data_IF_271972236526
#
_entry.id   IF_271972236526
#
_cell.length_a   1.000
_cell.length_b   1.000
_cell.length_c   1.000
_cell.angle_alpha   90.00
_cell.angle_beta   90.00
_cell.angle_gamma   90.00
#
_symmetry.space_group_name_H-M   'P 1'
#
loop_
_entity.id
_entity.type
_entity.pdbx_description
1 polymer ?
#
# COMPACT_ATOMS: atom_id res chain seq x y z
N UNK A 1 -30.20 -32.37 -73.54
CA UNK A 1 -30.69 -31.31 -72.81
C UNK A 1 -30.91 -32.13 -71.06
N UNK A 2 -30.94 -33.67 -71.00
CA UNK A 2 -31.42 -34.01 -69.70
C UNK A 2 -29.96 -34.46 -68.63
N UNK A 3 -28.88 -34.89 -69.39
CA UNK A 3 -27.75 -35.67 -68.46
C UNK A 3 -27.11 -34.07 -67.82
N UNK A 4 -27.09 -32.57 -68.63
CA UNK A 4 -26.57 -31.50 -67.91
C UNK A 4 -26.88 -31.28 -66.15
N UNK A 5 -28.47 -31.07 -66.47
CA UNK A 5 -29.06 -31.31 -65.26
C UNK A 5 -28.82 -32.48 -64.45
N UNK A 6 -28.96 -33.15 -64.62
CA UNK A 6 -28.42 -34.80 -63.59
C UNK A 6 -27.31 -34.60 -63.37
N UNK A 7 -26.08 -34.10 -63.92
CA UNK A 7 -24.65 -33.43 -63.73
C UNK A 7 -24.53 -32.82 -61.99
N UNK A 8 -25.45 -31.95 -62.69
CA UNK A 8 -25.38 -30.34 -61.98
C UNK A 8 -26.35 -30.57 -60.58
N UNK A 9 -27.54 -31.46 -60.70
CA UNK A 9 -28.03 -31.75 -59.58
C UNK A 9 -27.45 -32.63 -58.71
N UNK A 10 -26.70 -33.65 -58.97
CA UNK A 10 -25.42 -34.51 -58.26
C UNK A 10 -24.11 -33.52 -57.94
N UNK A 11 -23.69 -32.89 -58.52
CA UNK A 11 -22.88 -31.99 -58.06
C UNK A 11 -23.42 -30.67 -56.51
N UNK A 12 -24.39 -30.40 -56.69
CA UNK A 12 -25.54 -29.79 -55.55
C UNK A 12 -25.26 -30.51 -54.91
N UNK A 13 -26.27 -31.72 -54.78
CA UNK A 13 -26.75 -32.44 -54.05
C UNK A 13 -25.18 -33.13 -53.19
N UNK A 14 -23.74 -33.64 -53.95
CA UNK A 14 -23.21 -33.53 -52.90
C UNK A 14 -22.39 -32.51 -52.32
N UNK A 15 -22.51 -31.13 -52.82
CA UNK A 15 -22.10 -29.97 -51.98
C UNK A 15 -22.94 -29.50 -50.52
N UNK A 16 -23.83 -29.96 -50.64
CA UNK A 16 -25.05 -30.05 -49.32
C UNK A 16 -24.70 -30.96 -48.18
N UNK A 17 -24.52 -32.13 -49.02
CA UNK A 17 -24.17 -33.33 -48.18
C UNK A 17 -22.71 -32.71 -47.42
N UNK A 18 -21.47 -32.41 -48.00
CA UNK A 18 -20.87 -32.25 -47.26
C UNK A 18 -20.43 -31.03 -46.49
N UNK A 19 -21.37 -29.77 -47.09
CA UNK A 19 -21.89 -28.45 -46.34
C UNK A 19 -22.33 -29.00 -44.68
N UNK A 20 -23.57 -29.88 -45.06
CA UNK A 20 -24.02 -31.05 -43.36
C UNK A 20 -23.43 -31.76 -42.95
N UNK A 21 -22.22 -32.37 -43.25
CA UNK A 21 -20.96 -33.17 -42.63
C UNK A 21 -20.25 -32.27 -41.95
N UNK A 22 -19.49 -31.33 -42.37
CA UNK A 22 -19.05 -30.21 -41.62
C UNK A 22 -19.84 -29.39 -40.66
N UNK A 23 -20.86 -29.53 -40.91
CA UNK A 23 -21.29 -28.84 -39.90
C UNK A 23 -21.68 -29.48 -38.56
N UNK A 24 -22.19 -30.81 -38.99
CA UNK A 24 -22.39 -31.66 -38.01
C UNK A 24 -21.16 -32.12 -36.97
N UNK A 25 -20.03 -32.42 -37.74
CA UNK A 25 -18.95 -32.66 -36.99
C UNK A 25 -18.28 -31.54 -36.52
N UNK A 26 -18.59 -29.62 -37.17
CA UNK A 26 -18.37 -28.80 -35.94
C UNK A 26 -19.49 -28.74 -34.85
N UNK A 27 -20.34 -29.18 -34.84
CA UNK A 27 -21.14 -29.39 -33.86
C UNK A 27 -20.93 -30.37 -32.90
N UNK A 28 -20.61 -31.65 -32.98
CA UNK A 28 -19.89 -32.22 -32.24
C UNK A 28 -18.68 -32.52 -31.47
N UNK A 29 -17.57 -31.47 -32.02
CA UNK A 29 -16.32 -30.83 -31.69
C UNK A 29 -16.89 -29.93 -30.78
N UNK A 30 -18.17 -29.17 -31.05
CA UNK A 30 -18.31 -28.17 -29.79
C UNK A 30 -19.32 -28.41 -28.28
N UNK A 31 -19.65 -29.48 -28.65
CA UNK A 31 -20.88 -30.23 -27.18
C UNK A 31 -19.70 -30.63 -26.31
N UNK A 32 -18.76 -31.40 -26.66
CA UNK A 32 -17.79 -31.49 -24.98
C UNK A 32 -16.89 -30.24 -25.12
N UNK A 33 -16.68 -29.22 -25.58
CA UNK A 33 -16.54 -27.76 -24.72
C UNK A 33 -17.48 -27.38 -24.36
N UNK A 34 -18.74 -27.29 -24.45
CA UNK A 34 -19.83 -26.53 -24.22
C UNK A 34 -20.02 -27.04 -22.77
N UNK A 35 -20.31 -28.49 -22.63
CA UNK A 35 -21.11 -29.05 -21.38
C UNK A 35 -19.89 -28.91 -20.46
N UNK A 36 -18.48 -29.12 -20.79
CA UNK A 36 -17.11 -28.41 -20.29
C UNK A 36 -17.39 -27.24 -19.38
N UNK A 37 -17.41 -25.99 -20.17
CA UNK A 37 -17.54 -24.78 -20.06
C UNK A 37 -18.93 -24.98 -18.84
N UNK A 38 -19.85 -25.36 -19.13
CA UNK A 38 -21.71 -25.37 -18.21
C UNK A 38 -20.64 -26.28 -16.66
N UNK A 39 -19.95 -27.28 -16.97
CA UNK A 39 -19.39 -28.08 -15.54
C UNK A 39 -18.26 -26.49 -14.81
N UNK A 40 -17.64 -25.98 -15.53
CA UNK A 40 -16.61 -25.09 -14.93
C UNK A 40 -17.45 -23.57 -14.21
N UNK A 41 -18.45 -23.41 -14.88
CA UNK A 41 -19.69 -22.71 -14.10
C UNK A 41 -20.29 -23.06 -13.08
N UNK A 42 -20.88 -24.20 -12.95
CA UNK A 42 -21.20 -24.79 -11.96
C UNK A 42 -20.55 -25.30 -11.17
N UNK A 43 -19.20 -25.65 -11.31
CA UNK A 43 -18.63 -26.06 -9.66
C UNK A 43 -17.82 -24.32 -9.48
N UNK A 44 -17.55 -23.64 -10.13
CA UNK A 44 -17.49 -22.38 -9.89
C UNK A 44 -18.60 -21.32 -9.11
N UNK A 45 -19.39 -21.41 -9.60
CA UNK A 45 -20.93 -21.16 -8.45
C UNK A 45 -20.72 -21.87 -7.61
N UNK A 46 -20.73 -23.51 -7.42
CA UNK A 46 -20.55 -23.75 -5.78
C UNK A 46 -19.13 -23.39 -5.01
N UNK A 47 -18.23 -23.19 -5.61
CA UNK A 47 -16.62 -22.89 -5.12
C UNK A 47 -17.08 -21.00 -4.37
N UNK A 48 -17.75 -20.67 -5.24
CA UNK A 48 -17.91 -18.98 -4.89
C UNK A 48 -19.26 -18.87 -3.36
N UNK A 49 -20.32 -19.59 -3.71
CA UNK A 49 -20.94 -20.01 -2.35
C UNK A 49 -20.19 -20.42 -1.15
N UNK A 50 -19.25 -21.53 -1.25
CA UNK A 50 -18.24 -21.78 -0.23
C UNK A 50 -17.58 -20.80 0.24
N UNK A 51 -16.71 -19.78 -0.52
CA UNK A 51 -15.72 -19.12 -0.11
C UNK A 51 -16.30 -17.99 0.64
N UNK A 52 -17.51 -17.91 0.29
CA UNK A 52 -18.07 -16.47 0.76
C UNK A 52 -18.86 -16.76 2.09
N UNK A 53 -19.36 -18.08 2.51
CA UNK A 53 -20.22 -18.35 3.25
C UNK A 53 -18.84 -18.72 4.75
N UNK A 54 -17.64 -19.14 4.31
CA UNK A 54 -16.58 -19.02 4.98
C UNK A 54 -16.28 -17.46 5.69
N UNK A 55 -15.71 -16.85 4.88
CA UNK A 55 -15.56 -15.47 4.85
C UNK A 55 -16.80 -14.64 5.57
N UNK A 56 -17.75 -14.93 5.48
CA UNK A 56 -19.00 -14.35 6.31
C UNK A 56 -19.23 -15.01 7.62
N UNK A 57 -18.73 -16.07 7.93
CA UNK A 57 -18.40 -16.48 9.54
C UNK A 57 -17.25 -15.81 10.03
N UNK A 58 -16.43 -15.90 9.05
CA UNK A 58 -15.30 -15.37 9.72
C UNK A 58 -15.23 -13.59 10.21
N UNK A 59 -15.47 -12.84 8.92
CA UNK A 59 -15.82 -11.69 9.33
C UNK A 59 -17.36 -11.20 10.75
N UNK A 60 -18.33 -12.39 10.84
CA UNK A 60 -18.97 -11.89 11.91
C UNK A 60 -18.23 -12.28 13.06
N UNK A 61 -17.68 -13.32 13.50
CA UNK A 61 -16.68 -13.15 14.67
C UNK A 61 -15.82 -12.46 15.11
N UNK A 62 -15.62 -11.43 14.41
CA UNK A 62 -14.60 -9.78 14.62
C UNK A 62 -15.33 -8.37 15.16
N UNK A 63 -16.76 -8.42 14.73
CA UNK A 63 -17.55 -7.38 15.35
C UNK A 63 -17.15 -6.29 14.09
N UNK A 64 -16.74 -6.81 13.20
CA UNK A 64 -16.63 -6.09 11.46
C UNK A 64 -18.05 -4.97 11.73
N UNK A 65 -17.65 -3.99 11.13
CA UNK A 65 -18.66 -2.97 10.40
C UNK A 65 -19.63 -3.96 9.62
N UNK A 66 -20.80 -3.65 9.50
CA UNK A 66 -21.47 -4.59 8.42
C UNK A 66 -21.81 -3.51 7.00
N UNK A 67 -20.85 -2.47 6.71
CA UNK A 67 -20.60 -2.08 5.72
C UNK A 67 -18.96 -2.69 5.40
N UNK A 68 -18.00 -2.58 6.31
CA UNK A 68 -16.97 -3.30 5.60
C UNK A 68 -17.11 -4.78 5.01
N UNK A 69 -18.34 -5.87 5.59
CA UNK A 69 -18.30 -6.79 5.96
C UNK A 69 -18.97 -6.95 4.32
N UNK A 70 -19.83 -6.50 4.02
CA UNK A 70 -20.86 -6.01 2.41
C UNK A 70 -19.48 -5.96 1.28
N UNK A 71 -18.59 -5.09 1.27
CA UNK A 71 -17.76 -4.49 0.72
C UNK A 71 -16.92 -5.78 0.40
N UNK A 72 -16.33 -6.54 1.45
CA UNK A 72 -15.57 -7.15 1.30
C UNK A 72 -15.63 -8.27 0.44
N UNK A 73 -16.98 -8.78 1.19
CA UNK A 73 -18.10 -9.56 0.48
C UNK A 73 -18.34 -9.41 -1.28
N UNK A 74 -18.43 -8.23 -1.65
CA UNK A 74 -18.83 -8.07 -3.33
C UNK A 74 -17.75 -8.01 -3.50
N UNK A 75 -16.34 -7.29 -3.38
CA UNK A 75 -15.08 -8.04 -4.16
C UNK A 75 -14.36 -9.23 -4.46
N UNK A 76 -14.67 -9.98 -3.71
CA UNK A 76 -14.27 -11.37 -3.52
C UNK A 76 -15.33 -11.45 -4.39
N UNK A 77 -16.50 -11.92 -4.72
CA UNK A 77 -17.81 -11.86 -5.27
C UNK A 77 -17.13 -11.79 -6.66
N UNK A 78 -16.55 -10.38 -7.22
CA UNK A 78 -16.47 -10.16 -8.60
C UNK A 78 -15.00 -11.14 -8.71
N UNK A 79 -14.26 -11.02 -8.09
CA UNK A 79 -12.87 -11.86 -8.23
C UNK A 79 -13.57 -13.14 -8.66
N UNK A 80 -14.44 -13.85 -7.95
CA UNK A 80 -14.42 -15.24 -8.48
C UNK A 80 -14.98 -15.29 -9.43
N UNK A 81 -15.71 -14.72 -9.67
CA UNK A 81 -17.18 -14.49 -10.79
C UNK A 81 -16.00 -14.35 -12.28
N UNK A 82 -14.97 -13.48 -12.24
CA UNK A 82 -14.22 -13.43 -13.37
C UNK A 82 -13.62 -14.33 -13.50
N UNK A 83 -12.74 -14.92 -12.77
CA UNK A 83 -11.83 -16.20 -12.77
C UNK A 83 -12.87 -17.03 -13.12
N UNK A 84 -14.34 -17.39 -12.66
CA UNK A 84 -14.90 -18.50 -12.99
C UNK A 84 -15.47 -18.22 -14.69
N UNK A 85 -15.99 -17.37 -14.86
CA UNK A 85 -15.71 -16.29 -16.23
C UNK A 85 -14.94 -16.71 -17.59
N UNK A 86 -13.54 -16.33 -17.20
CA UNK A 86 -12.48 -16.83 -17.93
C UNK A 86 -11.81 -18.22 -17.86
N UNK A 87 -12.67 -18.87 -16.65
CA UNK A 87 -11.89 -20.49 -17.40
C UNK A 87 -13.12 -20.90 -18.09
N UNK A 88 -14.49 -20.86 -18.11
CA UNK A 88 -15.80 -21.27 -18.66
C UNK A 88 -14.89 -20.76 -20.42
N UNK A 89 -14.82 -19.74 -20.70
CA UNK A 89 -14.57 -19.01 -22.25
C UNK A 89 -13.34 -19.75 -22.52
N UNK A 90 -11.91 -20.26 -21.68
CA UNK A 90 -11.14 -21.28 -22.25
C UNK A 90 -11.36 -22.56 -22.73
N UNK A 91 -12.71 -23.15 -21.99
CA UNK A 91 -13.04 -24.73 -22.34
C UNK A 91 -13.60 -23.98 -24.18
N UNK A 92 -14.51 -22.79 -24.48
CA UNK A 92 -15.03 -23.18 -25.64
C UNK A 92 -14.25 -22.48 -26.57
N UNK A 93 -12.42 -22.69 -26.54
CA UNK A 93 -11.46 -22.16 -27.54
C UNK A 93 -11.78 -20.75 -27.70
N UNK A 94 -12.21 -20.24 -27.01
CA UNK A 94 -12.00 -18.50 -27.63
C UNK A 94 -10.67 -17.89 -27.26
N UNK A 95 -10.16 -17.31 -28.54
CA UNK A 95 -8.85 -16.91 -28.21
C UNK A 95 -8.53 -15.69 -26.79
N UNK A 96 -7.33 -16.45 -25.96
CA UNK A 96 -7.58 -16.52 -24.94
C UNK A 96 -6.70 -14.94 -24.80
N UNK A 97 -6.04 -14.74 -25.78
CA UNK A 97 -5.26 -13.90 -25.98
C UNK A 97 -5.35 -12.29 -25.71
N UNK A 98 -6.68 -11.41 -26.40
CA UNK A 98 -7.56 -10.16 -26.32
C UNK A 98 -7.82 -10.48 -24.62
N UNK A 99 -8.96 -11.30 -24.28
CA UNK A 99 -9.30 -11.26 -22.42
C UNK A 99 -7.80 -11.14 -21.90
N UNK A 100 -6.90 -12.27 -22.08
CA UNK A 100 -5.89 -11.80 -20.90
C UNK A 100 -5.27 -10.53 -21.21
N UNK A 101 -5.13 -9.90 -22.68
CA UNK A 101 -4.59 -8.91 -22.66
C UNK A 101 -5.43 -7.67 -22.13
N UNK A 102 -6.95 -7.51 -21.63
CA UNK A 102 -7.64 -6.71 -21.24
C UNK A 102 -7.65 -6.55 -19.94
N UNK A 103 -7.69 -8.11 -19.34
CA UNK A 103 -7.36 -8.67 -17.81
C UNK A 103 -6.22 -7.91 -17.42
N UNK A 104 -5.39 -8.19 -17.92
CA UNK A 104 -4.28 -7.54 -17.51
C UNK A 104 -3.90 -6.19 -17.16
N UNK A 105 -4.24 -5.22 -18.04
CA UNK A 105 -4.72 -4.13 -18.35
C UNK A 105 -5.08 -3.52 -17.77
N UNK A 106 -6.43 -3.49 -17.36
CA UNK A 106 -7.12 -3.84 -15.69
C UNK A 106 -6.93 -3.54 -14.63
N UNK A 107 -6.25 -5.00 -14.82
CA UNK A 107 -5.53 -5.48 -13.27
C UNK A 107 -4.08 -4.12 -12.92
N UNK A 108 -3.44 -4.24 -13.90
CA UNK A 108 -2.38 -2.92 -13.50
C UNK A 108 -3.15 -1.66 -13.61
N UNK A 109 -3.86 -0.97 -13.95
CA UNK A 109 -5.01 0.19 -13.99
C UNK A 109 -5.58 -0.27 -12.19
N UNK A 110 -5.81 -0.85 -11.56
CA UNK A 110 -6.48 -1.36 -10.79
C UNK A 110 -5.23 -1.15 -9.51
N UNK A 111 -4.25 -2.41 -9.69
CA UNK A 111 -2.74 -2.10 -8.87
C UNK A 111 -1.76 -1.08 -8.66
N UNK A 112 -2.41 0.24 -10.16
CA UNK A 112 -1.75 1.49 -9.66
C UNK A 112 -2.36 2.55 -8.96
N UNK A 113 -3.91 1.99 -9.31
CA UNK A 113 -4.47 2.88 -8.00
C UNK A 113 -4.27 2.68 -7.22
N UNK A 114 -4.17 1.50 -5.97
CA UNK A 114 -4.10 0.84 -4.97
C UNK A 114 -2.35 0.75 -4.26
N UNK A 115 -1.46 1.42 -5.18
CA UNK A 115 -0.41 1.23 -4.62
C UNK A 115 -0.03 2.29 -3.31
N UNK A 116 -0.45 3.19 -3.56
CA UNK A 116 -0.41 4.16 -2.04
C UNK A 116 -0.60 3.19 -0.77
N UNK A 117 -1.87 3.28 -1.14
CA UNK A 117 -2.38 2.34 0.00
C UNK A 117 -1.32 0.76 0.64
N UNK A 118 -0.63 0.19 -0.37
CA UNK A 118 -0.34 -1.19 -0.34
C UNK A 118 1.29 -0.49 0.10
N UNK A 119 2.01 0.64 -0.19
CA UNK A 119 3.18 1.25 0.18
C UNK A 119 3.01 1.75 1.42
N UNK A 120 1.88 2.56 2.21
CA UNK A 120 1.65 2.63 3.55
C UNK A 120 1.49 1.01 4.19
N UNK A 121 0.74 0.13 4.05
CA UNK A 121 0.83 -1.38 5.01
C UNK A 121 2.38 -1.53 4.87
N UNK A 122 3.11 -1.60 3.59
CA UNK A 122 4.37 -1.98 3.80
C UNK A 122 5.65 -1.49 5.23
N UNK A 123 4.99 0.07 4.69
CA UNK A 123 5.83 1.07 5.53
C UNK A 123 5.71 1.26 7.03
N UNK A 124 4.39 0.67 7.23
CA UNK A 124 4.04 0.17 8.51
C UNK A 124 4.71 -0.93 9.28
N UNK A 125 5.04 -1.84 8.53
CA UNK A 125 5.77 -3.49 8.53
C UNK A 125 7.02 -2.80 9.01
N UNK A 126 7.73 -2.22 7.83
CA UNK A 126 8.96 -1.66 8.03
C UNK A 126 9.43 -0.70 9.29
N UNK A 127 8.64 0.29 9.70
CA UNK A 127 8.79 0.51 10.79
C UNK A 127 8.87 -0.19 12.14
N UNK A 128 8.48 -0.90 11.84
CA UNK A 128 7.38 -2.28 13.14
C UNK A 128 8.91 -3.25 13.32
N UNK A 129 9.33 -3.69 12.19
CA UNK A 129 10.88 -4.41 11.99
C UNK A 129 12.25 -3.23 12.48
N UNK A 130 12.27 -2.92 11.68
CA UNK A 130 13.42 -1.64 11.90
C UNK A 130 13.25 -0.75 13.12
N UNK A 131 12.28 -0.70 13.79
CA UNK A 131 12.09 0.24 14.81
C UNK A 131 12.97 1.89 15.02
N UNK A 132 12.78 2.64 14.21
CA UNK A 132 13.60 3.55 13.87
C UNK A 132 12.94 4.73 15.19
N UNK A 133 11.53 4.42 15.99
CA UNK A 133 11.22 5.26 16.67
C UNK A 133 10.23 4.36 17.58
N UNK A 134 9.47 4.29 18.20
CA UNK A 134 8.56 3.43 19.33
C UNK A 134 7.49 3.98 19.40
N UNK A 135 6.51 3.91 20.05
CA UNK A 135 5.59 4.45 20.70
C UNK A 135 5.64 5.18 21.78
N UNK A 136 5.65 6.53 22.31
CA UNK A 136 5.90 7.34 23.32
C UNK A 136 7.25 8.26 23.08
N UNK A 137 8.43 7.84 21.85
CA UNK A 137 8.75 8.61 21.36
C UNK A 137 8.97 9.78 21.03
N UNK A 138 9.54 11.10 21.55
CA UNK A 138 9.33 12.38 20.96
C UNK A 138 10.72 12.58 19.22
N UNK A 139 9.64 12.75 18.39
CA UNK A 139 10.27 12.47 17.51
C UNK A 139 9.62 13.90 15.97
N UNK A 140 10.60 14.08 15.19
CA UNK A 140 10.27 14.91 14.03
C UNK A 140 10.54 14.20 12.72
N UNK A 141 9.67 14.69 12.03
CA UNK A 141 9.54 13.39 10.89
C UNK A 141 8.75 14.90 9.86
N UNK A 142 9.95 15.30 8.72
CA UNK A 142 9.57 16.25 7.90
C UNK A 142 9.37 17.83 8.36
N UNK A 143 8.23 18.37 8.31
CA UNK A 143 7.57 19.22 9.11
C UNK A 143 6.91 19.39 10.27
N UNK A 144 6.67 17.81 10.86
CA UNK A 144 5.95 18.02 11.96
C UNK A 144 6.82 17.32 13.11
N UNK A 145 6.52 17.72 13.80
CA UNK A 145 6.83 17.18 15.40
C UNK A 145 6.41 16.89 16.32
N UNK A 146 6.41 15.90 16.87
CA UNK A 146 5.64 15.34 18.35
C UNK A 146 5.84 13.58 18.69
N UNK A 147 4.66 13.45 20.22
CA UNK A 147 5.08 12.14 20.74
C UNK A 147 4.47 11.48 19.59
N UNK A 148 5.06 9.97 19.55
CA UNK A 148 4.63 8.99 18.75
C UNK A 148 3.18 8.50 19.66
N UNK A 149 1.93 8.42 19.37
CA UNK A 149 0.74 8.21 20.10
C UNK A 149 0.37 6.55 19.59
N UNK A 150 0.37 6.25 18.12
CA UNK A 150 0.05 4.88 17.60
C UNK A 150 0.26 4.76 16.65
N UNK A 151 1.27 3.55 15.90
CA UNK A 151 1.46 3.18 14.52
C UNK A 151 0.52 2.07 13.93
N UNK A 152 -0.31 2.34 13.33
CA UNK A 152 -1.36 2.28 12.57
C UNK A 152 -1.01 1.50 11.39
N UNK A 153 -1.70 0.83 10.85
CA UNK A 153 -1.39 -0.35 9.47
C UNK A 153 -1.25 0.34 8.31
N UNK A 154 -2.07 1.80 8.33
CA UNK A 154 -1.25 2.62 7.19
C UNK A 154 -1.08 3.97 7.66
N UNK A 155 -0.93 4.91 8.86
CA UNK A 155 -0.39 5.75 9.07
C UNK A 155 -0.39 5.76 10.70
N UNK A 156 1.38 6.39 10.90
CA UNK A 156 1.62 7.12 12.50
C UNK A 156 0.90 8.11 12.99
N UNK A 157 0.24 8.19 13.87
CA UNK A 157 -0.30 9.66 15.13
C UNK A 157 0.45 9.71 15.85
N UNK A 158 0.93 11.09 15.77
CA UNK A 158 1.96 12.41 16.65
C UNK A 158 1.18 12.78 17.27
N UNK A 159 1.16 13.22 18.55
CA UNK A 159 0.67 14.31 19.45
C UNK A 159 1.40 15.42 19.56
N UNK A 160 1.15 16.59 19.02
CA UNK A 160 2.08 17.72 19.15
C UNK A 160 2.12 18.13 20.25
N UNK A 161 3.26 19.20 20.76
CA UNK A 161 3.12 19.95 22.06
C UNK A 161 1.91 20.83 22.48
N UNK A 162 1.48 21.05 21.10
CA UNK A 162 -0.30 22.00 21.30
C UNK A 162 -1.34 21.11 20.91
N UNK A 163 -0.91 19.54 21.63
CA UNK A 163 -1.94 19.10 21.72
C UNK A 163 -2.89 18.36 20.75
N UNK A 164 -2.64 18.66 18.89
CA UNK A 164 -2.96 18.11 18.22
C UNK A 164 -2.52 16.88 17.73
N UNK A 165 -3.65 16.25 17.15
CA UNK A 165 -2.87 14.96 16.53
C UNK A 165 -2.90 14.84 14.78
N UNK A 166 -1.36 14.32 14.51
CA UNK A 166 -0.89 14.61 13.21
C UNK A 166 -1.37 13.26 12.94
N UNK A 167 -1.72 13.01 11.56
CA UNK A 167 -1.98 11.73 11.14
C UNK A 167 -0.87 11.41 9.66
N UNK A 168 0.14 11.03 9.55
CA UNK A 168 1.44 10.76 8.74
C UNK A 168 1.40 9.81 8.15
N UNK A 169 1.13 9.40 7.37
CA UNK A 169 1.45 7.84 6.21
C UNK A 169 2.67 7.19 6.20
N UNK A 170 2.48 5.83 6.31
CA UNK A 170 3.56 5.23 6.86
C UNK A 170 4.76 5.28 5.91
N UNK A 171 3.91 5.40 4.57
CA UNK A 171 4.61 5.47 3.08
C UNK A 171 5.89 6.62 3.52
N UNK A 172 5.05 7.50 3.87
CA UNK A 172 6.08 9.10 3.92
C UNK A 172 6.72 9.34 5.30
N UNK A 173 6.55 8.42 6.14
CA UNK A 173 7.58 8.41 7.20
C UNK A 173 8.91 7.33 6.98
N UNK A 174 8.48 6.12 6.08
CA UNK A 174 9.85 5.63 5.83
C UNK A 174 10.68 6.04 4.32
N UNK A 175 10.18 7.07 3.64
CA UNK A 175 11.06 7.75 2.99
C UNK A 175 11.21 9.35 3.33
N UNK A 176 11.36 9.60 4.64
CA UNK A 176 11.61 10.89 5.39
C UNK A 176 12.82 10.62 6.30
N UNK A 177 13.69 11.63 6.20
CA UNK A 177 14.58 11.65 7.34
C UNK A 177 13.29 11.59 8.66
N UNK A 178 13.72 10.69 9.73
CA UNK A 178 13.48 10.53 11.02
C UNK A 178 14.02 11.19 12.01
N UNK A 179 14.29 12.03 13.37
CA UNK A 179 14.73 12.39 13.99
C UNK A 179 14.19 12.58 15.47
N UNK A 180 14.94 11.14 15.74
CA UNK A 180 14.13 10.72 17.24
C UNK A 180 15.09 11.40 18.67
N UNK A 181 14.26 12.11 18.97
CA UNK A 181 14.89 13.23 19.65
C UNK A 181 15.16 12.14 21.60
N UNK A 182 14.77 11.08 21.32
CA UNK A 182 14.31 10.40 23.27
C UNK A 182 15.29 9.01 22.54
N UNK A 183 15.59 8.87 21.42
CA UNK A 183 16.09 7.65 21.25
C UNK A 183 18.05 7.49 22.12
N UNK A 184 18.31 8.97 21.82
CA UNK A 184 19.67 9.23 22.68
C UNK A 184 19.56 9.68 24.20
N UNK A 185 20.08 9.10 25.21
CA UNK A 185 20.04 9.54 26.46
C UNK A 185 20.64 11.25 26.60
N UNK A 186 21.89 11.55 25.96
CA UNK A 186 22.04 12.69 26.14
C UNK A 186 22.30 13.61 24.56
N UNK A 187 22.23 14.73 24.97
CA UNK A 187 22.24 16.09 24.04
C UNK A 187 22.91 17.12 24.07
N UNK A 188 23.49 18.00 23.10
CA UNK A 188 23.73 19.16 22.97
C UNK A 188 22.84 20.17 23.00
N UNK A 189 22.91 20.78 24.00
CA UNK A 189 22.34 22.16 24.02
C UNK A 189 23.43 24.02 23.91
N UNK A 190 22.54 24.22 22.58
CA UNK A 190 23.06 25.36 21.94
C UNK A 190 22.49 26.48 22.74
N UNK A 191 23.30 27.40 23.03
CA UNK A 191 22.25 28.70 23.97
C UNK A 191 23.22 30.01 23.05
N UNK A 192 23.12 31.20 22.70
CA UNK A 192 23.21 32.06 22.17
C UNK A 192 22.27 33.33 23.21
N UNK A 193 23.63 34.26 23.56
CA UNK A 193 23.26 35.41 24.91
C UNK A 193 24.33 36.31 23.75
N UNK A 194 23.76 37.61 23.57
CA UNK A 194 24.04 38.50 23.24
C UNK A 194 24.48 39.42 24.59
N UNK A 195 25.18 40.16 24.75
CA UNK A 195 25.58 41.11 25.28
C UNK A 195 26.34 42.59 25.06
N UNK A 196 25.95 43.66 26.03
CA UNK A 196 26.09 45.15 25.02
C UNK A 196 27.87 45.11 24.87
N UNK A 197 28.05 45.95 23.55
CA UNK A 197 29.75 46.51 23.33
C UNK A 197 30.52 47.04 24.30
N UNK A 198 29.74 47.53 25.35
CA UNK A 198 30.11 48.15 26.56
C UNK A 198 30.55 47.82 27.72
N UNK A 199 30.10 45.87 27.43
CA UNK A 199 30.23 45.27 28.59
C UNK A 199 31.64 44.27 28.30
N UNK A 200 32.29 43.52 29.59
CA UNK A 200 33.25 43.16 29.05
C UNK A 200 33.12 41.08 28.69
N UNK A 201 33.16 41.03 27.46
CA UNK A 201 32.75 40.13 27.14
C UNK A 201 33.98 38.94 27.95
N UNK A 202 35.19 39.24 28.34
CA UNK A 202 35.58 38.08 29.26
C UNK A 202 35.32 37.52 30.06
N UNK A 203 34.92 38.55 31.25
CA UNK A 203 33.90 38.85 32.49
C UNK A 203 32.64 37.81 32.35
N UNK A 204 32.17 38.10 30.74
CA UNK A 204 30.48 37.14 30.19
C UNK A 204 30.92 35.70 30.29
N UNK A 205 32.15 35.24 29.94
CA UNK A 205 32.26 33.85 29.32
C UNK A 205 32.73 33.59 30.52
N UNK A 206 33.56 34.03 31.71
CA UNK A 206 33.76 33.33 32.75
C UNK A 206 32.47 33.21 33.80
N UNK A 207 31.77 33.89 33.74
CA UNK A 207 30.51 34.35 34.59
C UNK A 207 30.08 32.60 33.78
N UNK A 208 29.56 32.62 32.75
CA UNK A 208 29.07 31.33 32.00
C UNK A 208 29.40 30.14 32.73
N UNK A 209 30.99 29.98 32.05
CA UNK A 209 31.56 28.70 32.25
C UNK A 209 31.61 28.35 33.72
N UNK A 210 31.39 29.32 35.09
CA UNK A 210 31.45 29.60 36.48
C UNK A 210 29.76 28.76 36.88
N UNK A 211 28.83 29.50 36.05
CA UNK A 211 27.83 29.03 36.11
C UNK A 211 27.57 26.96 35.56
N UNK A 212 28.36 26.90 34.72
CA UNK A 212 27.72 25.71 33.52
C UNK A 212 28.16 24.33 35.29
N UNK A 213 30.28 25.25 35.67
CA UNK A 213 30.50 24.16 36.43
C UNK A 213 29.36 23.61 37.60
N UNK A 214 28.57 24.71 37.91
CA UNK A 214 27.96 24.11 39.45
C UNK A 214 26.63 23.14 39.04
N UNK A 215 26.44 23.51 37.67
CA UNK A 215 25.04 22.72 37.23
C UNK A 215 25.42 21.42 37.19
N UNK A 216 24.88 20.50 38.10
CA UNK A 216 25.17 19.13 38.05
C UNK A 216 24.21 17.96 36.53
N UNK A 217 23.26 18.63 36.31
CA UNK A 217 22.79 18.40 34.97
C UNK A 217 24.35 18.21 33.63
N UNK A 218 24.45 19.42 34.04
CA UNK A 218 25.92 19.11 32.46
C UNK A 218 26.88 18.31 32.92
N UNK A 219 27.06 17.81 31.45
CA UNK A 219 28.36 16.54 31.27
C UNK A 219 29.70 17.65 31.16
N UNK A 220 30.52 16.77 31.66
CA UNK A 220 32.03 16.98 31.51
C UNK A 220 32.53 16.12 30.02
N UNK A 221 31.72 14.91 29.56
CA UNK A 221 32.11 13.95 28.54
C UNK A 221 30.92 13.64 27.53
N UNK A 222 31.08 13.57 26.54
CA UNK A 222 32.48 13.24 25.76
C UNK A 222 33.42 14.60 25.57
N UNK A 223 32.89 15.96 25.74
CA UNK A 223 33.47 17.22 25.47
C UNK A 223 32.99 18.28 26.61
N UNK A 224 33.77 19.15 27.47
CA UNK A 224 33.26 19.85 27.98
C UNK A 224 32.54 21.31 27.25
N UNK A 225 31.51 21.74 28.15
CA UNK A 225 30.94 23.05 27.65
C UNK A 225 31.82 23.67 26.95
N UNK A 226 31.63 24.38 25.20
CA UNK A 226 32.33 24.97 25.06
C UNK A 226 31.45 26.84 25.22
N UNK A 227 32.75 27.50 25.80
CA UNK A 227 31.99 29.00 26.01
C UNK A 227 32.31 29.67 24.66
N UNK A 228 32.45 30.57 23.85
CA UNK A 228 33.17 31.40 23.35
C UNK A 228 32.33 32.74 22.94
N UNK A 229 32.93 33.50 22.36
CA UNK A 229 32.58 34.76 21.78
C UNK A 229 31.96 34.17 19.89
N UNK A 230 31.00 34.06 19.72
CA UNK A 230 30.31 33.66 18.58
C UNK A 230 30.39 34.48 17.39
N UNK A 231 29.83 35.59 17.07
CA UNK A 231 30.02 36.84 16.34
C UNK A 231 29.76 38.10 16.84
N UNK A 232 30.18 39.20 15.99
CA UNK A 232 30.15 40.39 16.44
C UNK A 232 28.49 41.11 15.48
N UNK A 233 27.67 41.19 15.79
CA UNK A 233 26.30 41.84 15.69
C UNK A 233 26.34 43.23 15.55
N UNK A 234 25.23 43.55 14.93
CA UNK A 234 25.17 45.08 14.58
C UNK A 234 25.15 46.09 16.06
N UNK A 235 24.58 45.64 17.11
CA UNK A 235 23.76 46.04 18.39
C UNK A 235 24.85 45.95 19.36
N UNK A 236 25.31 44.26 19.12
CA UNK A 236 25.69 42.95 20.49
C UNK A 236 26.91 42.34 20.03
N UNK A 237 27.37 42.18 20.76
CA UNK A 237 28.52 40.86 20.70
C UNK A 237 27.88 39.60 21.35
#
# INVERSE_FOLDING_TARGET
MSLQYFYRYAIISNEVKNMSQKFLSQVEDLLPNIVAAVLILVCGFLVQRVVLKLMGRALSLKHVDATIHKFLMSMVRVVITVIVAVSALSAVKVPMSSIIAAIGTAGVAICLSLKDSLSNVAGGFIILLAKPFRVGDYVEIGKNEGTVDVISILYTKLNTIENKAVFIPNSIVTKSAVTNFTAEKKRCLELRFSISYSDDHNKAIQLVKDTLKKDKRILSSPAEPLVVVGEHGSSAI
#
